data_IF_138889034734
#
_entry.id   IF_138889034734
#
_cell.length_a   1.000
_cell.length_b   1.000
_cell.length_c   1.000
_cell.angle_alpha   90.00
_cell.angle_beta   90.00
_cell.angle_gamma   90.00
#
_symmetry.space_group_name_H-M   'P 1'
#
loop_
_entity.id
_entity.type
_entity.pdbx_description
1 polymer ?
#
# COMPACT_ATOMS: atom_id res chain seq x y z
N UNK A 1 -16.73 -11.44 -4.45
CA UNK A 1 -16.43 -10.14 -4.27
C UNK A 1 -15.67 -10.01 -2.98
N UNK A 2 -14.52 -9.19 -3.27
CA UNK A 2 -13.70 -9.44 -1.98
C UNK A 2 -14.22 -8.67 -1.18
N UNK A 3 -14.32 -8.60 0.35
CA UNK A 3 -14.88 -7.86 0.92
C UNK A 3 -13.98 -6.99 1.38
N UNK A 4 -14.65 -5.80 1.34
CA UNK A 4 -13.57 -4.15 1.64
C UNK A 4 -14.21 -4.54 3.12
N UNK A 5 -13.27 -3.72 4.28
CA UNK A 5 -13.77 -3.69 5.72
C UNK A 5 -13.27 -2.99 6.34
N UNK A 6 -12.53 -1.60 5.93
CA UNK A 6 -11.66 -0.27 5.77
C UNK A 6 -12.38 0.76 5.04
N UNK A 7 -13.16 1.56 5.36
CA UNK A 7 -13.24 3.22 4.70
C UNK A 7 -12.26 4.79 4.98
N UNK A 8 -12.06 5.17 4.10
CA UNK A 8 -10.77 6.02 4.29
C UNK A 8 -11.61 7.23 3.25
N UNK A 9 -12.04 8.41 4.08
CA UNK A 9 -12.64 9.64 3.47
C UNK A 9 -10.98 10.49 3.20
N UNK A 10 -10.85 10.57 1.65
CA UNK A 10 -10.11 11.41 0.14
C UNK A 10 -10.88 12.50 0.03
N UNK A 11 -9.90 13.46 -0.22
CA UNK A 11 -10.29 14.55 -1.34
C UNK A 11 -9.16 15.02 -1.79
N UNK A 12 -9.47 15.26 -2.76
CA UNK A 12 -8.33 16.23 -3.43
C UNK A 12 -8.35 16.74 -5.14
N UNK A 13 -7.78 17.10 -6.35
CA UNK A 13 -8.23 17.43 -7.48
C UNK A 13 -8.14 16.21 -8.31
N UNK A 14 -8.58 16.64 -9.69
CA UNK A 14 -8.71 16.01 -10.94
C UNK A 14 -7.86 16.34 -11.61
N UNK A 15 -6.26 15.35 -12.24
CA UNK A 15 -5.24 15.99 -13.16
C UNK A 15 -6.30 15.16 -14.73
N UNK A 16 -6.04 15.78 -16.03
CA UNK A 16 -5.87 14.81 -16.81
C UNK A 16 -4.23 15.25 -17.34
N UNK A 17 -3.75 13.81 -17.80
CA UNK A 17 -2.50 13.70 -18.42
C UNK A 17 -2.65 12.33 -19.25
N UNK A 18 -2.36 13.16 -20.42
CA UNK A 18 -2.02 12.30 -21.71
C UNK A 18 -3.39 11.39 -21.93
N UNK A 19 -4.39 12.16 -21.75
CA UNK A 19 -5.97 11.36 -21.58
C UNK A 19 -6.36 10.24 -20.77
N UNK A 20 -5.73 10.00 -20.05
CA UNK A 20 -5.60 9.35 -18.30
C UNK A 20 -6.15 10.26 -17.45
N UNK A 21 -6.80 9.86 -16.48
CA UNK A 21 -7.64 10.74 -15.64
C UNK A 21 -7.02 10.40 -14.16
N UNK A 22 -6.27 11.52 -13.42
CA UNK A 22 -5.24 11.12 -12.37
C UNK A 22 -5.94 11.92 -11.05
N UNK A 23 -7.00 11.27 -10.04
CA UNK A 23 -6.60 11.96 -8.69
C UNK A 23 -5.88 11.88 -7.96
N UNK A 24 -5.41 13.13 -7.56
CA UNK A 24 -4.62 13.64 -6.79
C UNK A 24 -5.18 13.69 -5.20
N UNK A 25 -4.71 13.17 -4.42
CA UNK A 25 -5.21 13.33 -2.88
C UNK A 25 -4.26 14.68 -1.94
N UNK A 26 -4.83 15.03 -1.30
CA UNK A 26 -4.56 16.43 -1.03
C UNK A 26 -3.80 15.79 0.23
N UNK A 27 -3.84 14.63 0.89
CA UNK A 27 -3.53 14.06 1.99
C UNK A 27 -2.73 12.86 1.63
N UNK A 28 -1.67 12.45 1.94
CA UNK A 28 -0.92 11.49 1.99
C UNK A 28 -1.28 10.05 2.69
N UNK A 29 -1.70 9.13 1.72
CA UNK A 29 -2.30 8.28 2.05
C UNK A 29 -0.95 6.94 2.89
N UNK A 30 -0.12 7.94 4.12
CA UNK A 30 0.74 6.86 4.35
C UNK A 30 0.43 5.31 4.66
N UNK A 31 0.70 4.05 4.55
CA UNK A 31 0.66 2.89 4.84
C UNK A 31 -0.89 2.41 4.11
N UNK A 32 -1.31 3.24 3.07
CA UNK A 32 -2.48 2.41 2.56
C UNK A 32 -2.10 2.11 0.74
N UNK A 33 -0.62 2.40 0.39
CA UNK A 33 -0.09 2.06 -1.00
C UNK A 33 0.19 0.46 -0.54
N UNK A 34 0.22 0.07 0.40
CA UNK A 34 0.61 -1.29 0.61
C UNK A 34 -0.68 -2.39 -0.38
N UNK A 35 -2.05 -1.51 -1.07
CA UNK A 35 -2.48 -2.45 -1.66
C UNK A 35 -2.99 -2.11 -3.05
N UNK A 36 -1.61 -0.70 -3.66
CA UNK A 36 -2.02 -0.74 -5.12
C UNK A 36 -3.09 -0.81 -5.74
N UNK A 37 -4.24 -1.43 -5.70
CA UNK A 37 -5.39 -1.46 -6.30
C UNK A 37 -6.42 -1.70 -5.15
N UNK A 38 -7.54 -0.79 -5.23
CA UNK A 38 -8.59 -0.84 -4.67
C UNK A 38 -9.87 -0.21 -5.45
N UNK A 39 -11.18 -0.03 -4.54
CA UNK A 39 -11.84 0.75 -5.44
C UNK A 39 -12.27 2.16 -4.59
N UNK A 40 -12.72 3.26 -5.47
CA UNK A 40 -12.92 4.82 -4.92
C UNK A 40 -13.98 4.88 -5.48
N UNK A 41 -14.94 5.20 -4.13
CA UNK A 41 -16.10 5.78 -3.96
C UNK A 41 -16.59 7.13 -4.68
N UNK A 42 -16.82 8.08 -5.09
CA UNK A 42 -16.79 9.21 -5.29
C UNK A 42 -18.22 9.63 -5.34
N UNK A 43 -18.00 11.06 -4.12
CA UNK A 43 -19.40 11.37 -3.65
C UNK A 43 -20.35 12.62 -4.75
N UNK A 44 -19.01 13.13 -5.07
CA UNK A 44 -19.89 14.15 -6.30
C UNK A 44 -18.32 14.58 -6.76
N UNK A 45 -18.61 14.83 -8.19
CA UNK A 45 -19.98 14.47 -8.90
C UNK A 45 -19.90 13.46 -10.00
N UNK A 46 -20.48 12.87 -10.14
CA UNK A 46 -20.61 11.32 -11.43
C UNK A 46 -20.69 10.50 -11.21
N UNK A 47 -22.23 9.50 -11.28
CA UNK A 47 -22.51 8.54 -12.04
C UNK A 47 -21.90 6.93 -12.17
N UNK A 48 -21.13 6.65 -11.36
CA UNK A 48 -19.63 5.46 -11.39
C UNK A 48 -19.50 5.91 -10.01
N UNK A 49 -20.51 5.11 -9.06
CA UNK A 49 -19.96 5.31 -7.55
C UNK A 49 -18.91 4.09 -7.16
N UNK A 50 -18.58 3.90 -7.80
CA UNK A 50 -17.43 2.54 -7.23
C UNK A 50 -16.46 2.46 -8.87
N UNK A 51 -15.35 3.17 -8.73
CA UNK A 51 -14.10 2.99 -9.93
C UNK A 51 -12.86 2.39 -9.34
N UNK A 52 -12.45 1.40 -9.97
CA UNK A 52 -11.23 0.73 -9.31
C UNK A 52 -10.48 1.13 -9.73
N UNK A 53 -9.31 1.88 -8.73
CA UNK A 53 -8.18 2.80 -8.75
C UNK A 53 -6.67 1.91 -8.34
N UNK A 54 -5.77 3.08 -9.04
CA UNK A 54 -4.28 2.05 -8.76
C UNK A 54 -3.71 3.51 -7.56
N UNK A 55 -3.09 3.17 -6.56
CA UNK A 55 -2.38 3.52 -5.84
C UNK A 55 -1.33 4.15 -6.00
N UNK A 56 -0.51 5.06 -6.29
CA UNK A 56 0.42 5.20 -6.55
C UNK A 56 1.12 6.39 -5.64
N UNK A 57 1.89 6.46 -4.79
CA UNK A 57 2.57 7.45 -3.47
C UNK A 57 4.01 7.56 -3.67
N UNK A 58 4.08 8.93 -4.11
CA UNK A 58 5.49 9.72 -4.19
C UNK A 58 6.03 10.03 -2.96
N UNK A 59 6.99 10.84 -2.95
CA UNK A 59 7.47 11.43 -1.80
C UNK A 59 6.54 12.35 -1.29
N UNK A 60 6.21 13.09 -1.98
CA UNK A 60 5.07 14.48 -1.33
C UNK A 60 3.63 13.85 -1.76
N UNK A 61 3.06 13.43 -2.84
CA UNK A 61 1.86 13.13 -3.36
C UNK A 61 1.60 11.52 -3.17
N UNK A 62 0.35 11.58 -2.90
CA UNK A 62 -0.46 10.15 -3.74
C UNK A 62 -1.94 10.14 -4.67
N UNK A 63 -1.15 9.77 -5.77
CA UNK A 63 -2.27 9.92 -6.55
C UNK A 63 -2.78 8.14 -7.47
N UNK A 64 -3.86 8.57 -7.23
CA UNK A 64 -5.09 7.49 -7.62
C UNK A 64 -5.21 7.61 -9.17
N UNK A 65 -4.59 6.34 -9.83
CA UNK A 65 -4.71 5.97 -10.80
C UNK A 65 -6.17 5.58 -11.49
N UNK A 66 -6.93 6.05 -12.40
CA UNK A 66 -8.46 5.00 -12.63
C UNK A 66 -7.85 3.82 -13.48
N UNK A 67 -8.21 2.51 -13.26
CA UNK A 67 -7.93 1.33 -14.15
C UNK A 67 -8.91 1.06 -15.33
N UNK A 68 -9.95 2.07 -15.23
CA UNK A 68 -10.80 2.21 -16.10
C UNK A 68 -11.03 3.58 -16.70
N UNK A 69 -11.73 3.77 -18.39
CA UNK A 69 -11.97 4.60 -19.08
C UNK A 69 -12.66 5.33 -18.64
N UNK A 70 -13.07 5.97 -17.72
CA UNK A 70 -14.61 7.04 -17.28
C UNK A 70 -14.03 7.95 -16.59
N UNK A 71 -14.98 8.59 -17.51
CA UNK A 71 -15.27 10.28 -16.33
C UNK A 71 -15.38 11.35 -18.06
N UNK A 72 -16.56 11.06 -18.94
CA UNK A 72 -16.72 11.86 -20.08
C UNK A 72 -16.58 13.41 -19.88
N UNK A 73 -17.15 13.61 -18.62
CA UNK A 73 -17.74 15.06 -18.23
C UNK A 73 -16.88 15.93 -16.77
N UNK A 74 -15.46 15.03 -16.50
CA UNK A 74 -15.09 16.12 -15.48
C UNK A 74 -13.98 16.45 -16.42
N UNK A 75 -14.00 18.07 -15.60
CA UNK A 75 -12.94 18.87 -16.17
C UNK A 75 -11.32 18.81 -15.34
N UNK A 76 -10.48 18.90 -15.78
CA UNK A 76 -8.80 19.00 -15.20
C UNK A 76 -9.20 20.25 -14.45
N UNK A 77 -8.86 19.95 -13.10
CA UNK A 77 -8.87 20.80 -12.03
C UNK A 77 -9.82 20.92 -10.82
N UNK A 78 -10.60 20.27 -11.14
CA UNK A 78 -12.33 20.02 -10.65
C UNK A 78 -11.71 18.95 -9.00
N UNK A 79 -12.72 19.87 -7.98
CA UNK A 79 -12.25 19.38 -6.54
C UNK A 79 -13.44 18.01 -6.75
N UNK A 80 -12.87 16.78 -6.04
CA UNK A 80 -13.48 16.04 -5.67
C UNK A 80 -13.34 15.15 -4.13
N UNK A 81 -14.41 14.47 -3.67
CA UNK A 81 -14.49 13.75 -2.81
C UNK A 81 -15.00 12.26 -2.88
N UNK A 82 -14.26 11.22 -2.11
CA UNK A 82 -14.89 10.34 -2.26
C UNK A 82 -14.47 9.36 -0.72
N UNK A 83 -14.40 7.88 -1.16
CA UNK A 83 -14.14 7.17 -0.19
C UNK A 83 -13.50 6.31 -0.65
N UNK A 84 -12.39 5.67 -0.12
CA UNK A 84 -11.60 4.55 -0.31
C UNK A 84 -11.82 3.01 0.23
N UNK A 85 -12.31 1.67 -0.46
CA UNK A 85 -12.63 0.49 0.05
C UNK A 85 -11.44 0.01 -0.04
N UNK A 86 -11.56 -0.01 1.34
CA UNK A 86 -9.22 -0.46 1.73
C UNK A 86 -9.99 -2.27 1.39
N UNK A 87 -9.51 -2.61 0.64
CA UNK A 87 -9.43 -4.47 0.42
C UNK A 87 -9.32 -4.97 1.93
N UNK A 88 -10.06 -5.70 2.86
CA UNK A 88 -9.52 -6.16 3.69
C UNK A 88 -8.63 -7.65 3.59
N UNK A 89 -8.04 -7.92 4.53
CA UNK A 89 -7.25 -8.96 4.26
C UNK A 89 -5.87 -8.95 4.47
N UNK A 90 -5.31 -8.05 5.87
CA UNK A 90 -3.74 -8.34 6.23
C UNK A 90 -3.68 -9.57 6.31
N UNK A 91 -3.88 -10.32 5.39
CA UNK A 91 -2.74 -11.78 5.43
C UNK A 91 -1.38 -11.01 6.02
N UNK A 92 -1.16 -11.33 7.16
CA UNK A 92 -0.01 -11.17 8.46
C UNK A 92 1.02 -12.05 7.06
N UNK A 93 2.17 -11.35 6.39
CA UNK A 93 2.60 -11.06 5.88
C UNK A 93 4.04 -12.66 5.91
N UNK A 94 3.68 -13.64 5.85
CA UNK A 94 4.25 -15.20 6.14
C UNK A 94 6.00 -14.96 6.26
N UNK A 95 6.28 -15.02 7.77
CA UNK A 95 7.58 -15.24 7.56
C UNK A 95 8.30 -16.36 6.72
N UNK A 96 9.00 -16.17 6.14
CA UNK A 96 9.82 -17.12 4.86
C UNK A 96 10.53 -17.76 6.51
N UNK A 97 10.75 -19.36 6.17
CA UNK A 97 10.80 -20.16 6.77
C UNK A 97 12.56 -20.39 7.42
N UNK A 98 13.10 -19.48 6.61
CA UNK A 98 14.74 -19.46 6.75
C UNK A 98 14.53 -17.96 7.56
N UNK A 99 14.00 -17.10 7.38
CA UNK A 99 14.01 -15.83 8.94
C UNK A 99 13.64 -16.55 10.13
N UNK A 100 12.53 -16.84 10.16
CA UNK A 100 11.56 -17.77 11.26
C UNK A 100 12.65 -18.71 11.81
N UNK A 101 13.29 -19.76 11.50
CA UNK A 101 14.26 -20.04 11.76
C UNK A 101 15.57 -19.83 12.68
N UNK A 102 16.47 -18.72 11.83
CA UNK A 102 17.02 -17.53 12.32
C UNK A 102 16.95 -17.27 13.90
N UNK A 103 15.56 -16.33 13.32
CA UNK A 103 15.11 -15.47 14.51
C UNK A 103 14.86 -16.30 15.87
N UNK A 104 14.16 -17.72 15.72
CA UNK A 104 14.50 -18.67 16.77
C UNK A 104 15.89 -19.55 17.21
N UNK A 105 16.76 -19.37 16.52
CA UNK A 105 18.11 -19.79 17.50
C UNK A 105 18.77 -18.71 17.67
N UNK A 106 18.01 -17.38 17.63
CA UNK A 106 18.95 -15.84 18.26
C UNK A 106 17.89 -15.71 19.40
N UNK A 107 16.41 -16.72 19.72
CA UNK A 107 15.66 -16.09 20.72
C UNK A 107 14.95 -14.91 20.31
N UNK A 108 14.72 -14.32 19.47
CA UNK A 108 14.07 -13.19 19.32
C UNK A 108 12.50 -13.68 18.53
N UNK A 109 11.71 -12.36 19.03
CA UNK A 109 10.45 -12.65 19.12
C UNK A 109 9.84 -11.77 17.51
N UNK A 110 9.31 -12.27 16.40
CA UNK A 110 9.13 -12.27 15.35
C UNK A 110 7.47 -11.05 15.08
N UNK A 111 6.83 -11.61 16.42
CA UNK A 111 5.45 -11.07 16.63
C UNK A 111 5.36 -9.79 16.96
N UNK A 112 6.29 -9.36 17.54
CA UNK A 112 6.40 -7.14 18.06
C UNK A 112 6.19 -6.59 16.78
N UNK A 113 6.24 -7.04 15.90
CA UNK A 113 6.12 -5.98 14.02
C UNK A 113 4.81 -5.49 14.02
N UNK A 114 4.92 -4.18 13.76
CA UNK A 114 4.02 -3.64 12.98
C UNK A 114 3.36 -4.20 11.44
N UNK A 115 2.70 -4.28 10.93
CA UNK A 115 2.35 -4.77 10.05
C UNK A 115 2.97 -3.59 8.82
N UNK A 116 3.62 -2.51 9.00
CA UNK A 116 4.28 -2.20 8.11
C UNK A 116 5.68 -2.30 8.32
N UNK A 117 5.98 -2.14 9.56
CA UNK A 117 7.92 -3.08 9.55
C UNK A 117 7.96 -4.43 9.31
N UNK A 118 7.24 -5.23 9.34
CA UNK A 118 7.25 -6.63 8.64
C UNK A 118 7.21 -6.59 7.18
N UNK A 119 6.52 -5.64 6.51
CA UNK A 119 6.47 -5.69 4.76
C UNK A 119 7.66 -4.85 4.94
N UNK A 120 8.52 -4.15 4.94
CA UNK A 120 9.54 -3.60 4.32
C UNK A 120 10.60 -4.88 4.45
N UNK A 121 10.54 -5.12 5.80
CA UNK A 121 11.88 -6.27 6.19
C UNK A 121 11.55 -7.37 5.20
N UNK A 122 10.67 -7.76 4.89
CA UNK A 122 10.31 -8.86 3.97
C UNK A 122 10.49 -8.69 2.58
N UNK A 123 10.33 -7.32 2.53
CA UNK A 123 10.50 -6.37 0.98
C UNK A 123 11.70 -6.88 0.67
N UNK A 124 12.90 -6.36 1.45
CA UNK A 124 14.12 -6.16 1.38
C UNK A 124 14.91 -7.30 1.58
N UNK A 125 14.19 -8.20 2.35
CA UNK A 125 14.35 -9.82 2.27
C UNK A 125 14.25 -10.41 0.87
N UNK A 126 13.31 -10.54 0.41
CA UNK A 126 12.60 -10.90 -0.76
C UNK A 126 13.39 -10.50 -2.05
N UNK A 127 13.83 -9.28 -2.07
CA UNK A 127 14.81 -8.70 -3.28
C UNK A 127 16.40 -9.96 -3.46
N UNK A 128 16.79 -10.10 -2.70
CA UNK A 128 17.75 -11.37 -2.49
C UNK A 128 17.40 -12.35 -2.56
N UNK A 129 18.12 -13.05 -3.81
CA UNK A 129 18.14 -14.82 -3.70
C UNK A 129 18.43 -15.42 -3.04
N UNK A 130 18.48 -16.48 -2.92
CA UNK A 130 18.92 -17.69 -2.04
C UNK A 130 20.20 -17.77 -2.39
N UNK A 131 20.93 -17.25 -0.80
CA UNK A 131 22.73 -17.48 -1.12
C UNK A 131 23.20 -16.71 0.08
N UNK A 132 24.62 -16.12 -0.18
CA UNK A 132 25.36 -15.63 1.10
C UNK A 132 24.31 -14.03 1.76
N UNK A 133 24.06 -13.48 0.21
CA UNK A 133 23.47 -12.35 0.38
C UNK A 133 22.05 -12.21 1.28
N UNK A 134 21.40 -13.37 1.31
CA UNK A 134 19.96 -13.31 1.74
C UNK A 134 20.77 -13.44 3.48
N UNK A 135 21.70 -14.53 3.85
CA UNK A 135 21.66 -14.95 4.92
C UNK A 135 22.60 -13.58 5.39
N UNK A 136 23.49 -12.62 5.05
CA UNK A 136 23.44 -11.66 5.41
C UNK A 136 22.49 -10.67 5.75
N UNK A 137 21.40 -10.52 4.83
CA UNK A 137 19.88 -9.85 5.30
C UNK A 137 19.52 -10.22 6.17
N UNK A 138 19.37 -11.25 6.57
CA UNK A 138 18.51 -12.20 7.90
C UNK A 138 19.60 -11.97 8.78
N UNK A 139 20.71 -11.76 9.11
CA UNK A 139 21.49 -10.92 10.45
C UNK A 139 21.19 -9.82 10.86
N UNK A 140 21.48 -9.03 9.84
CA UNK A 140 20.88 -7.42 9.88
C UNK A 140 19.18 -7.57 10.64
N UNK A 141 18.19 -8.30 9.66
CA UNK A 141 17.13 -8.23 10.20
C UNK A 141 16.79 -8.10 11.69
N UNK A 142 18.22 -9.88 11.99
CA UNK A 142 18.16 -9.83 13.61
C UNK A 142 18.79 -9.08 14.48
N UNK A 143 19.51 -8.33 13.96
CA UNK A 143 20.22 -7.41 14.51
C UNK A 143 19.62 -6.05 15.01
N UNK A 144 18.58 -6.06 14.08
CA UNK A 144 17.99 -4.99 13.83
C UNK A 144 16.77 -5.21 15.13
N UNK A 145 16.40 -6.47 15.57
CA UNK A 145 15.37 -6.71 16.48
C UNK A 145 15.89 -6.56 17.87
N UNK A 146 16.95 -7.31 17.47
CA UNK A 146 18.10 -7.23 19.36
C UNK A 146 17.88 -5.95 19.74
N UNK A 147 18.02 -4.70 19.14
CA UNK A 147 18.68 -2.98 19.44
C UNK A 147 16.85 -2.82 20.02
N UNK A 148 15.79 -3.29 19.59
CA UNK A 148 14.64 -2.33 20.31
C UNK A 148 13.80 -3.54 21.62
N UNK A 149 14.71 -4.32 22.27
CA UNK A 149 14.51 -5.19 22.99
C UNK A 149 14.83 -4.80 24.57
#
# INVERSE_FOLDING_TARGET
MPRHTGELAVHGRLERREGTELFIVDERLSGHDTFLSTTLCLDQPVYLPELPVRILTFDDVTVLASLVSVLPQAQAGEEWSGTLLIPHGVRPPTIPDDLAQAAAEAGVDTSGWSAAEARQLLTFLGEADPGPVRAERIGMIIEALEGDS
#
